data_IF_123762919544
#
_entry.id   IF_123762919544
#
_cell.length_a   1.000
_cell.length_b   1.000
_cell.length_c   1.000
_cell.angle_alpha   90.00
_cell.angle_beta   90.00
_cell.angle_gamma   90.00
#
_symmetry.space_group_name_H-M   'P 1'
#
loop_
_entity.id
_entity.type
_entity.pdbx_description
1 polymer ?
#
# COMPACT_ATOMS: atom_id res chain seq x y z
N UNK A 1 -29.46 -17.08 29.89
CA UNK A 1 -29.30 -15.86 29.53
C UNK A 1 -27.94 -15.11 29.35
N UNK A 2 -27.27 -16.12 28.71
CA UNK A 2 -26.11 -15.56 28.58
C UNK A 2 -25.69 -14.07 28.05
N UNK A 3 -25.16 -13.14 28.81
CA UNK A 3 -24.79 -11.95 28.17
C UNK A 3 -23.50 -12.19 27.11
N UNK A 4 -24.22 -12.19 25.45
CA UNK A 4 -23.41 -11.78 24.54
C UNK A 4 -22.68 -10.94 24.87
N UNK A 5 -21.01 -10.47 25.02
CA UNK A 5 -20.72 -9.23 24.88
C UNK A 5 -20.69 -8.97 23.78
N UNK A 6 -21.26 -7.55 23.30
CA UNK A 6 -20.82 -6.57 22.74
C UNK A 6 -19.42 -5.91 22.28
N UNK A 7 -18.75 -7.47 22.27
CA UNK A 7 -16.95 -6.47 21.67
C UNK A 7 -17.23 -5.69 20.11
N UNK A 8 -17.79 -4.22 20.42
CA UNK A 8 -17.56 -3.84 19.24
C UNK A 8 -16.55 -4.07 18.35
N UNK A 9 -16.72 -5.04 17.27
CA UNK A 9 -15.44 -4.75 16.57
C UNK A 9 -14.93 -3.92 15.94
N UNK A 10 -13.40 -3.74 16.13
CA UNK A 10 -12.13 -2.45 15.53
C UNK A 10 -12.66 -2.52 14.14
N UNK A 11 -12.70 -1.49 13.66
CA UNK A 11 -12.26 -1.47 12.34
C UNK A 11 -11.22 -0.77 11.75
N UNK A 12 -10.90 -0.59 10.68
CA UNK A 12 -10.02 -0.10 10.33
C UNK A 12 -10.47 1.62 9.73
N UNK A 13 -9.66 2.68 9.49
CA UNK A 13 -9.94 3.51 9.27
C UNK A 13 -10.57 4.03 7.76
N UNK A 14 -10.30 2.65 6.80
CA UNK A 14 -11.10 2.82 5.41
C UNK A 14 -10.17 1.20 4.98
N UNK A 15 -11.12 0.87 4.01
CA UNK A 15 -10.43 -0.32 3.69
C UNK A 15 -10.37 0.69 1.80
N UNK A 16 -8.71 0.17 1.32
CA UNK A 16 -8.71 0.42 0.43
C UNK A 16 -6.97 0.49 0.04
N UNK A 17 -6.62 1.09 -0.95
CA UNK A 17 -5.01 0.63 -1.41
C UNK A 17 -4.60 2.28 -1.35
N UNK A 18 -3.57 2.25 -0.79
CA UNK A 18 -2.81 3.48 -1.12
C UNK A 18 -1.52 3.29 -1.81
N UNK A 19 -2.10 4.31 -3.02
CA UNK A 19 -1.30 4.07 -4.59
C UNK A 19 0.36 5.46 -4.17
N UNK A 20 0.05 6.52 -3.44
CA UNK A 20 0.72 7.47 -3.16
C UNK A 20 0.29 8.07 -1.98
N UNK A 21 1.71 9.08 -2.07
CA UNK A 21 1.46 10.30 -0.96
C UNK A 21 0.12 11.03 -1.21
N UNK A 22 -0.32 11.13 -2.15
CA UNK A 22 -1.49 12.15 -2.77
C UNK A 22 -2.72 11.44 -1.90
N UNK A 23 -3.20 9.80 -2.16
CA UNK A 23 -3.79 9.11 -1.65
C UNK A 23 -3.76 8.79 0.23
N UNK A 24 -2.39 9.21 0.44
CA UNK A 24 -2.53 9.03 1.84
C UNK A 24 -3.02 10.62 2.73
N UNK A 25 -3.03 11.41 1.68
CA UNK A 25 -2.94 12.63 2.36
C UNK A 25 -4.85 13.05 2.01
N UNK A 26 -5.46 12.20 0.78
CA UNK A 26 -6.85 12.03 0.78
C UNK A 26 -7.39 11.56 1.92
N UNK A 27 -6.98 10.60 2.43
CA UNK A 27 -7.40 9.12 3.79
C UNK A 27 -6.95 10.21 5.36
N UNK A 28 -6.06 11.06 5.26
CA UNK A 28 -5.88 11.84 6.63
C UNK A 28 -6.84 13.04 6.24
N UNK A 29 -7.01 14.24 5.26
CA UNK A 29 -8.06 15.13 4.88
C UNK A 29 -9.49 14.73 5.46
N UNK A 30 -9.95 13.55 5.10
CA UNK A 30 -11.19 12.82 5.15
C UNK A 30 -11.37 12.93 6.58
N UNK A 31 -9.86 12.17 7.66
CA UNK A 31 -9.86 12.11 9.12
C UNK A 31 -9.94 13.42 9.69
N UNK A 32 -8.85 14.67 9.02
CA UNK A 32 -9.01 15.88 9.43
C UNK A 32 -10.49 16.46 9.58
N UNK A 33 -11.59 16.31 8.28
CA UNK A 33 -13.09 16.62 8.87
C UNK A 33 -13.81 15.69 9.41
N UNK A 34 -13.55 14.41 10.02
CA UNK A 34 -14.05 13.61 11.09
C UNK A 34 -15.09 12.93 10.01
N UNK A 35 -14.88 12.77 8.33
CA UNK A 35 -15.74 11.66 7.61
C UNK A 35 -14.87 10.13 7.81
N UNK A 36 -13.69 10.06 8.20
CA UNK A 36 -13.07 8.42 8.63
C UNK A 36 -12.25 9.19 10.34
N UNK A 37 -12.43 8.45 11.00
CA UNK A 37 -11.65 8.24 12.16
C UNK A 37 -9.92 7.65 12.55
N UNK A 38 -9.34 8.46 13.07
CA UNK A 38 -8.23 8.12 13.64
C UNK A 38 -8.32 6.74 14.66
N UNK A 39 -7.46 6.06 14.49
CA UNK A 39 -6.55 4.83 15.72
C UNK A 39 -6.95 5.69 16.84
N UNK A 40 -7.51 5.56 17.56
CA UNK A 40 -8.01 6.26 19.21
C UNK A 40 -6.56 5.70 20.05
N UNK A 41 -6.16 4.37 20.13
CA UNK A 41 -5.29 3.78 20.82
C UNK A 41 -4.55 2.42 19.88
N UNK A 42 -3.51 2.22 20.51
CA UNK A 42 -2.82 0.98 20.16
C UNK A 42 -4.06 -0.76 20.24
N UNK A 43 -4.21 -1.15 19.26
CA UNK A 43 -4.83 -2.58 19.23
C UNK A 43 -4.80 -3.53 19.88
N UNK A 44 -5.96 -3.74 20.82
CA UNK A 44 -5.02 -5.40 21.22
C UNK A 44 -5.13 -6.74 20.37
N UNK A 45 -4.52 -7.53 20.82
CA UNK A 45 -3.95 -8.56 19.70
C UNK A 45 -4.69 -9.26 19.30
N UNK A 46 -5.85 -9.52 19.82
CA UNK A 46 -7.58 -9.96 19.30
C UNK A 46 -7.98 -8.89 18.05
N UNK A 47 -7.86 -7.92 18.39
CA UNK A 47 -7.99 -6.95 17.35
C UNK A 47 -7.80 -7.01 15.96
N UNK A 48 -6.25 -6.65 16.11
CA UNK A 48 -5.04 -6.93 15.25
C UNK A 48 -5.44 -7.98 14.38
N UNK A 49 -5.83 -9.49 14.89
CA UNK A 49 -5.62 -10.28 14.67
C UNK A 49 -6.89 -10.00 13.55
N UNK A 50 -7.80 -9.57 13.52
CA UNK A 50 -9.31 -9.40 12.85
C UNK A 50 -9.12 -8.20 11.73
N UNK A 51 -8.08 -6.90 12.39
CA UNK A 51 -8.48 -6.15 10.77
C UNK A 51 -7.08 -5.72 10.79
N UNK A 52 -5.83 -6.60 10.70
CA UNK A 52 -4.61 -6.36 9.89
C UNK A 52 -4.70 -7.60 8.79
N UNK A 53 -4.78 -6.98 7.64
CA UNK A 53 -5.39 -7.80 6.31
C UNK A 53 -5.31 -7.05 5.00
N UNK A 54 -5.20 -7.82 4.27
CA UNK A 54 -5.01 -6.96 3.01
C UNK A 54 -5.73 -6.31 2.69
N UNK A 55 -5.87 -4.79 2.16
CA UNK A 55 -6.75 -3.59 2.14
C UNK A 55 -7.25 -2.67 3.25
N UNK A 56 -6.70 -2.84 4.82
CA UNK A 56 -6.63 -2.23 5.94
C UNK A 56 -6.08 -1.24 5.98
N UNK A 57 -6.24 -0.07 6.66
CA UNK A 57 -5.61 1.07 6.09
C UNK A 57 -5.74 2.01 7.45
N UNK A 58 -5.03 2.36 8.44
CA UNK A 58 -4.92 3.79 9.76
C UNK A 58 -4.37 4.45 9.42
N UNK A 59 -5.37 5.37 10.30
CA UNK A 59 -4.92 7.04 10.45
C UNK A 59 -4.66 6.46 12.16
N UNK A 60 -3.08 6.81 12.85
CA UNK A 60 -3.36 7.49 13.93
C UNK A 60 -2.39 8.81 13.91
N UNK A 61 -2.57 9.56 15.15
CA UNK A 61 -1.69 10.49 15.57
C UNK A 61 -1.19 10.38 17.15
N UNK A 62 -0.20 10.55 17.06
CA UNK A 62 0.86 10.23 18.16
C UNK A 62 0.17 10.78 20.02
N UNK A 63 -0.29 12.57 19.38
CA UNK A 63 -0.31 12.39 21.15
C UNK A 63 -2.04 12.24 21.63
N UNK A 64 -2.87 12.18 20.75
CA UNK A 64 -4.22 11.96 21.15
C UNK A 64 -4.28 10.33 21.21
N UNK A 65 -3.56 9.64 20.55
CA UNK A 65 -3.90 7.80 20.43
C UNK A 65 -2.60 6.97 21.91
N UNK A 66 -1.27 8.09 22.15
CA UNK A 66 -0.42 7.72 23.00
C UNK A 66 0.26 6.67 22.34
N UNK A 67 0.14 6.84 21.11
CA UNK A 67 1.06 5.60 20.07
C UNK A 67 2.32 6.18 19.55
N UNK A 68 3.67 5.74 19.95
CA UNK A 68 4.37 6.10 19.48
C UNK A 68 5.29 5.49 18.24
N UNK A 69 4.52 4.70 18.29
CA UNK A 69 4.60 3.41 16.76
C UNK A 69 3.40 2.57 17.00
N UNK A 70 3.36 2.08 15.39
CA UNK A 70 2.37 0.85 15.22
C UNK A 70 2.67 -0.33 15.34
N UNK A 71 1.96 -0.95 16.03
CA UNK A 71 1.93 -1.99 16.54
C UNK A 71 1.13 -3.37 15.89
N UNK A 72 0.97 -4.19 15.01
CA UNK A 72 0.25 -5.18 14.72
C UNK A 72 0.59 -6.36 14.75
N UNK A 73 1.54 -6.80 15.75
CA UNK A 73 1.96 -8.01 16.00
C UNK A 73 1.82 -9.11 15.09
N UNK A 74 2.21 -8.65 13.71
CA UNK A 74 3.35 -9.38 12.72
C UNK A 74 4.71 -9.06 12.74
N UNK A 75 5.25 -10.27 12.32
CA UNK A 75 6.77 -10.46 12.44
C UNK A 75 6.95 -9.77 10.68
N UNK A 76 8.16 -8.60 10.66
CA UNK A 76 8.16 -8.11 9.28
C UNK A 76 9.63 -7.98 9.06
N UNK A 77 9.82 -8.11 7.58
CA UNK A 77 11.58 -7.79 7.14
C UNK A 77 11.86 -6.56 7.83
N UNK A 78 12.96 -7.02 7.17
CA UNK A 78 13.76 -5.43 7.19
C UNK A 78 13.43 -4.00 7.02
N UNK A 79 12.84 -2.90 7.24
CA UNK A 79 12.10 -1.88 6.34
C UNK A 79 13.17 -1.37 5.23
N UNK A 80 12.26 -1.14 4.19
CA UNK A 80 12.85 -0.67 3.12
C UNK A 80 12.00 0.58 2.88
N UNK A 81 13.25 1.72 3.01
CA UNK A 81 12.64 2.97 2.05
C UNK A 81 12.24 2.65 0.62
N UNK A 82 11.25 3.15 -0.04
CA UNK A 82 10.97 3.40 -1.36
C UNK A 82 10.16 4.53 -1.53
N UNK A 83 10.27 5.31 -2.14
CA UNK A 83 9.47 6.71 -2.41
C UNK A 83 9.80 7.42 -1.13
N UNK A 84 8.62 7.61 -0.23
CA UNK A 84 7.93 8.65 0.63
C UNK A 84 8.08 7.61 2.18
N UNK A 85 7.91 6.26 1.54
CA UNK A 85 7.32 5.76 2.41
C UNK A 85 8.35 4.84 3.02
N UNK A 86 7.67 4.30 4.03
CA UNK A 86 8.49 3.08 4.60
C UNK A 86 7.68 1.66 4.69
N UNK A 87 8.64 0.48 3.54
CA UNK A 87 7.62 -0.71 3.31
C UNK A 87 8.17 -1.93 4.18
N UNK A 88 7.20 -2.77 4.43
CA UNK A 88 7.57 -3.97 4.92
C UNK A 88 6.80 -5.36 4.44
N UNK A 89 7.42 -6.79 4.46
CA UNK A 89 7.06 -8.11 4.31
C UNK A 89 6.48 -8.61 5.35
N UNK A 90 5.80 -9.54 5.38
CA UNK A 90 5.54 -11.00 5.88
C UNK A 90 6.93 -12.29 5.62
N UNK A 91 7.05 -12.86 5.92
CA UNK A 91 8.03 -14.10 5.50
C UNK A 91 6.51 -14.68 5.03
N UNK A 92 6.84 -15.64 4.08
CA UNK A 92 6.31 -16.60 3.29
C UNK A 92 5.31 -17.35 4.61
N UNK A 93 4.04 -17.11 4.04
CA UNK A 93 3.40 -18.93 5.45
C UNK A 93 4.55 -19.68 4.58
N UNK A 94 5.07 -21.06 5.13
CA UNK A 94 5.13 -22.25 5.28
C UNK A 94 4.03 -23.02 4.31
N UNK A 95 3.92 -22.99 2.80
CA UNK A 95 3.19 -23.89 2.13
C UNK A 95 3.80 -25.21 2.70
N UNK A 96 3.89 -26.19 3.69
CA UNK A 96 4.36 -27.21 3.72
C UNK A 96 4.67 -28.17 2.97
N UNK A 97 6.13 -28.48 2.78
CA UNK A 97 6.73 -30.03 2.41
C UNK A 97 6.81 -29.99 0.94
N UNK A 98 7.34 -29.42 -0.02
CA UNK A 98 8.08 -30.02 -1.49
C UNK A 98 8.99 -29.70 -1.32
N UNK A 99 10.39 -30.50 -1.39
CA UNK A 99 11.72 -30.28 -1.45
C UNK A 99 12.31 -30.07 -2.93
N UNK A 100 11.46 -29.79 -3.80
CA UNK A 100 11.68 -29.56 -5.31
C UNK A 100 11.86 -28.48 -5.53
N UNK A 101 11.35 -27.62 -5.18
CA UNK A 101 11.15 -25.51 -5.49
C UNK A 101 12.83 -25.65 -5.61
N UNK A 102 13.69 -25.46 -6.96
CA UNK A 102 14.64 -25.37 -8.32
C UNK A 102 13.54 -24.59 -8.96
N UNK A 103 13.02 -22.94 -8.54
CA UNK A 103 13.11 -22.07 -9.41
C UNK A 103 13.27 -20.83 -8.36
N UNK A 104 13.65 -19.67 -8.03
CA UNK A 104 13.76 -18.54 -7.82
C UNK A 104 12.41 -18.16 -7.64
N UNK A 105 11.60 -18.58 -7.32
CA UNK A 105 10.21 -17.58 -7.38
C UNK A 105 9.91 -16.38 -6.55
N UNK A 106 9.62 -15.51 -7.31
CA UNK A 106 9.69 -14.13 -6.43
C UNK A 106 9.32 -14.32 -5.24
N UNK A 107 10.05 -13.44 -3.74
CA UNK A 107 9.72 -12.97 -2.89
C UNK A 107 8.04 -12.52 -2.63
N UNK A 108 7.46 -11.91 -3.95
CA UNK A 108 6.14 -11.82 -4.04
C UNK A 108 5.11 -12.71 -4.62
N UNK A 109 5.49 -13.68 -5.10
CA UNK A 109 4.73 -14.90 -5.18
C UNK A 109 3.55 -15.25 -4.64
N UNK A 110 2.67 -14.81 -4.22
CA UNK A 110 1.43 -15.25 -3.87
C UNK A 110 1.45 -15.16 -2.03
N UNK A 111 0.78 -14.05 -1.22
CA UNK A 111 0.31 -14.47 0.03
C UNK A 111 1.26 -13.55 0.79
N UNK A 112 2.42 -12.84 0.52
CA UNK A 112 3.11 -11.57 1.71
C UNK A 112 2.50 -10.86 1.54
N UNK A 113 1.77 -10.64 3.10
CA UNK A 113 1.37 -9.15 3.53
C UNK A 113 2.64 -8.38 3.37
N UNK A 114 2.03 -6.99 2.88
CA UNK A 114 3.00 -5.63 2.62
C UNK A 114 2.32 -4.96 3.59
N UNK A 115 2.78 -4.28 4.77
CA UNK A 115 2.92 -2.77 5.22
C UNK A 115 3.87 -1.50 4.68
N UNK A 116 2.60 -0.76 4.47
CA UNK A 116 3.47 0.42 4.18
C UNK A 116 2.80 1.75 5.03
N UNK A 117 3.78 2.74 5.35
CA UNK A 117 3.70 3.84 6.46
C UNK A 117 4.34 5.20 5.61
N UNK A 118 3.66 5.90 5.66
CA UNK A 118 3.93 7.56 5.57
C UNK A 118 3.61 8.31 6.39
N UNK A 119 4.38 9.24 6.91
CA UNK A 119 4.12 10.45 7.33
C UNK A 119 4.10 11.53 7.21
N UNK A 120 2.75 11.81 7.82
CA UNK A 120 2.35 13.67 7.04
C UNK A 120 2.06 14.26 8.14
N UNK A 121 2.61 16.02 8.03
CA UNK A 121 2.23 17.07 8.96
C UNK A 121 1.08 17.51 8.51
N UNK A 122 0.53 17.95 9.88
CA UNK A 122 -0.74 19.03 9.60
C UNK A 122 -0.81 20.00 10.62
N UNK A 123 -0.74 21.20 11.03
CA UNK A 123 -0.53 22.16 11.99
C UNK A 123 0.38 21.53 12.93
N UNK A 124 1.75 21.73 12.61
CA UNK A 124 2.88 21.08 13.70
C UNK A 124 2.81 19.48 14.17
N UNK A 125 1.38 18.72 13.82
CA UNK A 125 0.98 17.46 14.26
C UNK A 125 1.38 16.60 13.28
N UNK A 126 2.29 15.18 13.41
CA UNK A 126 2.47 14.22 12.31
C UNK A 126 1.60 12.91 12.86
N UNK A 127 0.71 12.77 11.66
CA UNK A 127 0.09 11.95 11.60
C UNK A 127 0.70 10.62 10.97
N UNK A 128 0.06 9.68 11.09
CA UNK A 128 0.98 7.87 10.25
C UNK A 128 -0.10 7.45 9.63
N UNK A 129 -0.17 7.20 8.17
CA UNK A 129 -0.66 6.48 7.66
C UNK A 129 -0.20 5.09 7.61
N UNK A 130 -0.55 4.05 7.87
CA UNK A 130 -0.63 2.47 7.43
C UNK A 130 -1.15 1.89 6.81
N UNK A 131 -0.61 1.31 5.91
CA UNK A 131 -1.90 0.44 4.98
C UNK A 131 -1.28 -0.50 4.64
N UNK A 132 -2.13 -1.78 4.27
CA UNK A 132 -1.79 -3.28 4.03
C UNK A 132 -2.50 -3.69 3.09
N UNK A 133 -1.70 -4.56 2.02
CA UNK A 133 -2.12 -4.93 0.72
C UNK A 133 -1.06 -6.35 0.55
N UNK A 134 -1.74 -7.18 0.13
CA UNK A 134 -0.92 -7.96 -1.10
C UNK A 134 -1.07 -7.80 -1.91
N UNK A 135 -0.23 -8.27 -2.96
CA UNK A 135 0.21 -8.09 -4.95
C UNK A 135 -1.15 -8.77 -5.45
N UNK A 136 -1.94 -9.98 -5.35
CA UNK A 136 -3.19 -9.97 -5.78
C UNK A 136 -4.19 -9.54 -5.20
N UNK A 137 -3.94 -8.75 -3.90
CA UNK A 137 -5.28 -7.94 -3.74
C UNK A 137 -5.23 -6.45 -4.11
N UNK A 138 -4.08 -5.93 -4.60
CA UNK A 138 -4.05 -4.45 -5.12
C UNK A 138 -4.94 -4.18 -5.85
N UNK A 139 -5.60 -5.25 -6.82
CA UNK A 139 -6.50 -4.28 -8.11
C UNK A 139 -8.22 -4.53 -6.95
N UNK A 140 -8.23 -5.45 -6.25
CA UNK A 140 -9.76 -5.64 -5.50
C UNK A 140 -9.60 -4.35 -4.61
N UNK A 141 -8.51 -4.11 -3.78
CA UNK A 141 -8.56 -3.21 -2.95
C UNK A 141 -8.10 -1.14 -3.80
N UNK A 142 -7.68 -1.18 -4.62
CA UNK A 142 -7.75 -0.09 -5.65
C UNK A 142 -9.08 -0.01 -5.83
N UNK A 143 -9.94 -1.11 -6.68
CA UNK A 143 -11.70 -0.29 -6.47
C UNK A 143 -12.31 -0.29 -5.54
N UNK A 144 -11.77 -0.50 -4.36
CA UNK A 144 -12.66 -0.43 -2.83
C UNK A 144 -12.11 1.19 -2.62
N UNK A 145 -11.12 1.43 -2.40
CA UNK A 145 -10.58 2.71 -2.45
C UNK A 145 -10.91 3.94 -2.52
N UNK A 146 -11.20 3.27 -4.23
CA UNK A 146 -11.68 4.75 -5.66
C UNK A 146 -13.24 4.70 -5.07
N UNK A 147 -14.36 3.65 -4.99
CA UNK A 147 -15.22 3.63 -4.54
C UNK A 147 -15.54 4.53 -3.49
N UNK A 148 -15.05 4.23 -2.16
CA UNK A 148 -14.99 5.31 -1.37
C UNK A 148 -14.72 6.27 -1.25
N UNK A 149 -13.50 6.72 -1.80
CA UNK A 149 -12.83 7.89 -1.74
C UNK A 149 -13.27 8.90 -2.75
N UNK A 150 -14.56 8.47 -3.85
CA UNK A 150 -15.59 9.02 -4.81
C UNK A 150 -16.69 9.11 -3.91
N UNK A 151 -16.72 8.62 -2.83
CA UNK A 151 -18.56 8.86 -2.17
C UNK A 151 -17.97 10.06 -0.92
N UNK A 152 -16.58 10.01 -0.71
CA UNK A 152 -16.30 11.14 -0.13
C UNK A 152 -16.55 12.76 -0.83
N UNK A 153 -15.28 12.30 -2.04
CA UNK A 153 -15.73 13.58 -3.20
C UNK A 153 -17.02 14.38 -3.68
N UNK A 154 -17.74 13.50 -3.71
CA UNK A 154 -18.97 13.84 -3.64
C UNK A 154 -19.35 14.76 -2.65
N UNK A 155 -18.85 14.48 -1.50
CA UNK A 155 -19.30 15.36 -0.17
C UNK A 155 -18.74 16.91 -0.14
N UNK A 156 -17.54 17.02 -1.36
CA UNK A 156 -16.25 18.28 -1.62
C UNK A 156 -15.38 17.89 -0.84
N UNK A 157 -15.36 16.96 -0.33
CA UNK A 157 -13.43 16.17 -0.20
C UNK A 157 -12.52 16.56 -1.11
N UNK A 158 -11.48 17.29 -0.98
CA UNK A 158 -10.17 17.18 -1.38
C UNK A 158 -9.26 17.47 -0.93
N UNK A 159 -8.33 17.28 -0.78
CA UNK A 159 -6.89 17.66 -0.15
C UNK A 159 -6.63 18.93 -0.29
N UNK A 160 -6.77 19.86 0.74
CA UNK A 160 -6.85 21.52 0.64
C UNK A 160 -4.86 21.72 0.79
N UNK A 161 -4.58 22.72 0.06
CA UNK A 161 -3.30 23.51 -0.27
C UNK A 161 -2.63 23.55 0.69
N UNK A 162 -2.75 23.60 1.74
CA UNK A 162 -1.94 24.15 2.84
C UNK A 162 -1.60 22.38 3.48
N UNK A 163 -2.90 21.45 3.68
CA UNK A 163 -1.77 20.40 3.76
C UNK A 163 -0.76 19.60 2.72
N UNK A 164 -0.88 19.64 1.37
CA UNK A 164 0.20 19.76 0.50
C UNK A 164 1.24 20.29 1.23
N UNK A 165 1.36 21.78 1.35
CA UNK A 165 2.26 22.51 1.28
C UNK A 165 2.81 22.31 2.53
N UNK A 166 2.49 21.47 3.52
CA UNK A 166 3.22 20.77 4.81
C UNK A 166 4.24 20.22 5.05
N UNK A 167 3.68 19.03 3.91
CA UNK A 167 4.84 18.35 3.41
C UNK A 167 6.27 18.39 3.18
N UNK A 168 7.05 17.74 3.67
CA UNK A 168 8.58 17.50 3.24
C UNK A 168 8.97 16.32 2.31
N UNK A 169 7.59 16.13 1.26
CA UNK A 169 7.65 14.98 0.63
C UNK A 169 8.88 14.93 -0.49
N UNK A 170 10.29 13.95 -0.57
CA UNK A 170 11.35 13.59 -1.63
C UNK A 170 10.53 13.30 -3.17
N UNK A 171 8.99 12.75 -3.00
CA UNK A 171 8.68 12.77 -4.52
C UNK A 171 7.66 13.54 -4.82
N UNK A 172 6.73 13.44 -6.03
CA UNK A 172 6.25 14.10 -6.36
C UNK A 172 4.77 13.34 -5.54
N UNK A 173 3.95 14.04 -5.15
CA UNK A 173 2.86 13.61 -4.91
C UNK A 173 1.84 12.28 -5.28
N UNK A 174 2.18 11.97 -6.78
CA UNK A 174 1.37 11.06 -7.40
C UNK A 174 2.59 9.90 -7.49
N UNK A 175 3.97 10.13 -7.18
CA UNK A 175 4.55 9.34 -7.27
C UNK A 175 4.23 7.68 -6.72
N UNK A 176 4.63 6.28 -6.85
CA UNK A 176 4.02 5.04 -6.81
C UNK A 176 4.90 3.97 -6.19
N UNK A 177 5.27 4.48 -5.19
CA UNK A 177 6.84 3.27 -4.44
C UNK A 177 6.47 2.17 -4.68
N UNK A 178 5.07 1.76 -4.69
CA UNK A 178 5.05 -0.10 -4.20
C UNK A 178 5.16 -0.80 -5.81
N UNK A 179 5.38 -0.08 -6.94
CA UNK A 179 5.99 -0.73 -8.11
C UNK A 179 7.13 -1.18 -8.04
N UNK A 180 8.18 0.30 -7.10
CA UNK A 180 9.67 -0.03 -7.00
C UNK A 180 9.77 -1.35 -6.05
N UNK A 181 9.14 -1.06 -5.08
CA UNK A 181 9.13 -2.32 -4.12
C UNK A 181 8.84 -3.41 -3.99
N UNK A 182 7.88 -3.85 -5.15
CA UNK A 182 7.75 -5.50 -6.17
C UNK A 182 8.93 -5.74 -6.88
N UNK A 183 9.00 -4.47 -7.54
CA UNK A 183 10.42 -4.95 -8.47
C UNK A 183 11.71 -5.11 -7.94
N UNK A 184 11.90 -5.31 -6.89
CA UNK A 184 13.30 -5.37 -6.13
C UNK A 184 13.02 -6.82 -5.94
N UNK A 185 14.33 -7.01 -6.30
CA UNK A 185 15.30 -8.51 -5.90
C UNK A 185 16.42 -8.77 -5.38
N UNK A 186 16.42 -9.58 -3.89
CA UNK A 186 17.46 -9.60 -3.11
C UNK A 186 17.86 -7.74 -2.43
N UNK A 187 16.85 -7.20 -2.64
CA UNK A 187 17.46 -5.70 -2.11
C UNK A 187 18.05 -4.41 -2.83
N UNK A 188 17.99 -5.39 -3.97
CA UNK A 188 18.20 -3.91 -5.40
C UNK A 188 17.60 -4.00 -6.01
N UNK A 189 16.98 -3.12 -6.50
CA UNK A 189 16.11 -3.11 -7.75
C UNK A 189 16.97 -3.45 -9.03
N UNK A 190 15.89 -4.15 -9.61
CA UNK A 190 16.79 -4.83 -10.79
C UNK A 190 16.91 -3.65 -11.84
N UNK A 191 18.38 -3.44 -12.16
CA UNK A 191 18.78 -2.47 -12.45
C UNK A 191 18.82 -2.35 -14.42
N UNK A 192 18.35 -1.99 -14.76
CA UNK A 192 17.81 -2.06 -16.33
C UNK A 192 16.38 -3.39 -16.24
N UNK A 193 15.32 -2.88 -16.21
CA UNK A 193 14.17 -3.35 -16.57
C UNK A 193 13.75 -2.87 -17.43
N UNK A 194 14.32 -1.52 -18.77
CA UNK A 194 14.45 -1.66 -19.86
C UNK A 194 14.43 -2.45 -20.60
N UNK A 195 15.33 -3.85 -20.82
CA UNK A 195 14.92 -4.89 -21.52
C UNK A 195 13.73 -5.86 -21.28
N UNK A 196 13.17 -6.08 -20.02
CA UNK A 196 11.82 -6.80 -19.62
C UNK A 196 10.78 -5.68 -20.04
N UNK A 197 11.03 -4.45 -19.82
CA UNK A 197 10.21 -3.72 -21.00
C UNK A 197 9.83 -3.19 -22.30
N UNK A 198 10.92 -3.74 -23.20
CA UNK A 198 11.00 -3.48 -24.85
C UNK A 198 9.80 -4.05 -25.50
N UNK A 199 9.42 -5.30 -25.09
CA UNK A 199 8.24 -5.81 -26.02
C UNK A 199 7.03 -5.29 -25.60
N UNK A 200 7.03 -4.90 -24.16
CA UNK A 200 5.41 -4.64 -23.52
C UNK A 200 5.33 -3.23 -23.39
N UNK A 201 6.28 -2.23 -23.93
CA UNK A 201 6.81 -0.79 -23.77
C UNK A 201 5.34 -0.14 -24.83
N UNK A 202 5.05 -0.83 -25.92
CA UNK A 202 3.77 -0.61 -26.85
C UNK A 202 2.42 -0.84 -26.01
N UNK A 203 2.58 -2.15 -25.72
CA UNK A 203 0.97 -2.22 -24.67
C UNK A 203 1.03 -1.42 -23.19
N UNK A 204 2.22 -0.82 -22.63
CA UNK A 204 1.94 -0.23 -22.02
C UNK A 204 1.28 1.24 -21.67
N UNK A 205 1.92 2.25 -23.14
CA UNK A 205 1.59 3.71 -23.57
C UNK A 205 -0.31 2.96 -23.80
N UNK A 206 -0.37 2.33 -24.58
CA UNK A 206 -1.90 1.65 -24.16
C UNK A 206 -2.33 1.31 -23.83
N UNK A 207 -2.05 1.06 -22.23
CA UNK A 207 -2.68 0.83 -20.83
C UNK A 207 -2.16 1.87 -19.81
N UNK A 208 -1.87 3.50 -20.72
CA UNK A 208 -1.98 4.38 -19.35
C UNK A 208 -0.92 4.04 -19.05
N UNK A 209 0.62 3.56 -18.90
CA UNK A 209 2.14 3.90 -18.31
C UNK A 209 2.88 5.72 -19.19
N UNK A 210 3.46 6.27 -18.38
CA UNK A 210 3.93 7.14 -19.05
C UNK A 210 5.48 7.40 -18.10
N UNK A 211 7.05 7.85 -18.99
CA UNK A 211 7.59 7.87 -18.85
C UNK A 211 7.92 9.27 -18.08
N UNK A 212 8.30 9.37 -16.78
CA UNK A 212 8.65 10.97 -15.97
C UNK A 212 10.06 10.76 -15.45
N UNK A 213 10.77 11.56 -16.14
CA UNK A 213 12.24 11.55 -15.87
C UNK A 213 12.99 10.17 -15.58
N UNK A 214 12.64 9.38 -16.29
CA UNK A 214 13.22 8.03 -16.10
C UNK A 214 12.47 7.11 -15.32
N UNK A 215 11.84 7.47 -15.06
CA UNK A 215 10.80 6.70 -13.90
C UNK A 215 9.63 6.37 -14.56
N UNK A 216 9.14 5.12 -14.61
CA UNK A 216 7.43 4.76 -14.85
C UNK A 216 6.53 4.85 -14.04
N UNK A 217 5.64 5.87 -14.73
CA UNK A 217 4.59 6.78 -13.80
C UNK A 217 3.13 6.00 -14.34
N UNK A 218 2.74 5.62 -13.42
CA UNK A 218 1.20 5.04 -13.69
C UNK A 218 0.21 6.43 -13.94
N UNK A 219 -0.95 5.90 -14.91
CA UNK A 219 -2.15 6.79 -14.62
C UNK A 219 -2.65 6.06 -13.73
N UNK A 220 -4.03 7.45 -13.99
CA UNK A 220 -4.44 6.56 -12.03
C UNK A 220 -5.29 5.19 -12.75
N UNK A 221 -5.69 5.13 -13.87
CA UNK A 221 -7.00 4.06 -14.33
C UNK A 221 -6.44 2.59 -14.37
N UNK A 222 -5.08 2.73 -13.98
CA UNK A 222 -4.04 1.38 -15.07
C UNK A 222 -3.36 0.49 -13.81
N UNK A 223 -3.54 0.53 -12.61
CA UNK A 223 -2.80 -0.08 -11.36
C UNK A 223 -3.46 -1.09 -11.08
N UNK A 224 -4.65 -1.76 -11.96
CA UNK A 224 -5.26 -3.34 -11.71
C UNK A 224 -4.07 -3.69 -13.41
N UNK A 225 -4.07 -3.17 -14.20
CA UNK A 225 -3.39 -4.06 -15.37
C UNK A 225 -1.79 -3.98 -15.13
N UNK A 226 -1.11 -3.59 -13.94
CA UNK A 226 0.26 -3.12 -13.25
C UNK A 226 0.11 -4.66 -12.33
N UNK A 227 -0.41 -4.78 -12.03
CA UNK A 227 -0.86 -5.39 -10.69
C UNK A 227 -0.89 -7.13 -11.65
N UNK A 228 -1.88 -6.88 -12.19
CA UNK A 228 -1.47 -8.08 -13.21
C UNK A 228 -0.42 -8.61 -13.60
N UNK A 229 0.26 -7.71 -14.27
CA UNK A 229 1.36 -7.37 -15.20
C UNK A 229 2.52 -8.30 -13.95
N UNK A 230 2.22 -7.55 -12.85
CA UNK A 230 3.86 -7.80 -11.99
C UNK A 230 3.45 -9.16 -11.31
N UNK A 231 2.06 -9.81 -10.97
CA UNK A 231 1.92 -10.84 -10.82
C UNK A 231 1.99 -12.08 -11.20
N UNK A 232 1.95 -11.96 -13.08
CA UNK A 232 2.57 -12.97 -13.98
C UNK A 232 4.05 -12.80 -14.36
N UNK A 233 4.77 -11.57 -13.95
CA UNK A 233 6.61 -11.40 -13.71
C UNK A 233 7.00 -12.10 -12.33
N UNK A 234 6.24 -12.23 -11.76
CA UNK A 234 6.28 -12.75 -10.03
C UNK A 234 6.20 -14.05 -10.06
N UNK A 235 5.26 -15.19 -10.51
CA UNK A 235 4.96 -15.84 -11.13
C UNK A 235 5.46 -16.95 -11.70
N UNK A 236 6.47 -16.25 -12.71
CA UNK A 236 7.53 -16.74 -13.33
C UNK A 236 6.88 -16.97 -14.47
N UNK A 237 5.62 -16.76 -14.99
CA UNK A 237 5.03 -16.98 -16.16
C UNK A 237 5.30 -16.08 -17.51
N UNK A 238 5.95 -15.77 -17.46
CA UNK A 238 7.09 -14.95 -18.37
C UNK A 238 7.37 -15.46 -19.85
N UNK A 239 6.80 -16.01 -20.71
CA UNK A 239 7.50 -16.87 -22.04
C UNK A 239 8.11 -15.69 -22.65
N UNK A 240 9.36 -16.28 -22.26
CA UNK A 240 10.61 -15.85 -23.04
C UNK A 240 10.19 -16.17 -24.11
N UNK A 241 10.09 -14.93 -24.86
CA UNK A 241 9.85 -15.11 -26.63
C UNK A 241 11.45 -14.45 -27.12
N UNK A 242 12.09 -15.70 -27.27
CA UNK A 242 13.34 -15.54 -28.08
C UNK A 242 13.31 -13.83 -29.07
#
# INVERSE_FOLDING_TARGET
>A
MTQASLLTRYEPTLYGFIDSAGDAMLVLEACLRGHLLHVPRTLHPDEAQSVIQSGSIFVFESQCSGMSEWNDFHSWSSGTQVGDFRSWHTARHNLATDADATHAESQYAQGCLVKQAIALSWNGIRHHVISYWTLGGVQENSRRACDALNRLRLTGLGVREELVQQQNLLYPIHHEPWVEYVLRENGQVIVDAAPLWTDSLLDFEERGWRMIDGVPVLLPDCAREAADALLHIANGEGDYVE
#
